data_IF_027102797599
#
_entry.id   IF_027102797599
#
_cell.length_a   1.000
_cell.length_b   1.000
_cell.length_c   1.000
_cell.angle_alpha   90.00
_cell.angle_beta   90.00
_cell.angle_gamma   90.00
#
_symmetry.space_group_name_H-M   'P 1'
#
loop_
_entity.id
_entity.type
_entity.pdbx_description
1 polymer ?
#
# COMPACT_ATOMS: atom_id res chain seq x y z
N UNK A 1 -36.20 -7.77 20.06
CA UNK A 1 -35.00 -6.92 19.46
C UNK A 1 -33.95 -7.31 20.18
N UNK A 2 -32.86 -7.96 19.65
CA UNK A 2 -31.86 -8.00 20.45
C UNK A 2 -31.08 -6.95 20.27
N UNK A 3 -30.53 -6.45 21.34
CA UNK A 3 -29.83 -4.98 21.73
C UNK A 3 -28.70 -4.71 20.95
N UNK A 4 -28.69 -3.48 20.12
CA UNK A 4 -26.71 -3.66 19.36
C UNK A 4 -25.76 -3.46 20.34
N UNK A 5 -25.47 -4.84 21.20
CA UNK A 5 -24.20 -4.76 21.35
C UNK A 5 -23.38 -5.89 20.79
N UNK A 6 -22.03 -4.64 20.19
CA UNK A 6 -20.99 -6.00 19.84
C UNK A 6 -21.01 -7.30 20.28
N UNK A 7 -20.83 -8.16 20.06
CA UNK A 7 -20.60 -9.64 20.59
C UNK A 7 -19.27 -9.51 21.28
N UNK A 8 -19.08 -10.43 21.94
CA UNK A 8 -17.37 -10.98 22.40
C UNK A 8 -16.73 -11.31 21.36
N UNK A 9 -16.92 -11.92 20.42
CA UNK A 9 -16.28 -12.48 19.14
C UNK A 9 -15.80 -11.03 18.12
N UNK A 10 -16.93 -9.82 17.91
CA UNK A 10 -16.79 -8.88 17.11
C UNK A 10 -15.94 -8.44 18.04
N UNK A 11 -15.55 -8.01 19.38
CA UNK A 11 -14.78 -6.77 19.54
C UNK A 11 -13.42 -7.69 19.87
N UNK A 12 -13.11 -8.62 19.82
CA UNK A 12 -11.71 -9.61 19.38
C UNK A 12 -11.11 -9.13 18.17
N UNK A 13 -12.34 -9.26 16.94
CA UNK A 13 -12.00 -9.19 15.78
C UNK A 13 -11.37 -7.43 15.99
N UNK A 14 -12.15 -6.74 15.98
CA UNK A 14 -11.40 -5.21 15.99
C UNK A 14 -10.02 -5.09 16.88
N UNK A 15 -10.29 -5.58 18.23
CA UNK A 15 -8.72 -5.65 18.94
C UNK A 15 -7.78 -5.92 18.23
N UNK A 16 -8.09 -7.45 17.53
CA UNK A 16 -6.65 -7.59 16.46
C UNK A 16 -6.41 -7.31 15.81
N UNK A 17 -7.66 -6.52 14.99
CA UNK A 17 -6.91 -6.08 13.79
C UNK A 17 -6.13 -3.99 14.20
N UNK A 18 -6.82 -3.97 15.33
CA UNK A 18 -5.97 -2.23 15.69
C UNK A 18 -4.79 -3.03 16.58
N UNK A 19 -4.66 -3.91 17.39
CA UNK A 19 -2.83 -4.05 17.08
C UNK A 19 -2.48 -4.32 16.22
N UNK A 20 -2.70 -5.31 15.35
CA UNK A 20 -1.77 -5.33 14.38
C UNK A 20 -1.34 -4.25 13.82
N UNK A 21 -2.51 -3.24 13.14
CA UNK A 21 -2.59 -1.82 12.38
C UNK A 21 -1.21 -1.22 13.37
N UNK A 22 -1.64 -1.49 14.90
CA UNK A 22 -0.57 -0.01 15.74
C UNK A 22 1.04 -0.80 15.53
N UNK A 23 1.20 -2.06 15.56
CA UNK A 23 2.24 -3.12 15.83
C UNK A 23 3.19 -2.51 14.46
N UNK A 24 2.25 -2.84 13.21
CA UNK A 24 2.72 -2.38 11.86
C UNK A 24 3.26 -1.00 11.77
N UNK A 25 2.49 0.04 12.15
CA UNK A 25 2.68 1.33 11.90
C UNK A 25 4.38 1.37 12.66
N UNK A 26 4.33 0.80 13.80
CA UNK A 26 4.93 1.21 15.24
C UNK A 26 6.61 0.21 14.44
N UNK A 27 6.62 -0.52 13.49
CA UNK A 27 7.72 -1.07 13.33
C UNK A 27 8.03 -0.63 11.74
N UNK A 28 7.56 -0.02 10.79
CA UNK A 28 7.23 0.70 10.10
C UNK A 28 8.03 2.30 10.22
N UNK A 29 7.72 3.14 11.66
CA UNK A 29 7.83 4.47 11.93
C UNK A 29 8.91 4.32 12.89
N UNK A 30 8.99 3.12 13.36
CA UNK A 30 9.99 2.87 14.49
C UNK A 30 11.33 2.55 14.22
N UNK A 31 11.57 1.49 13.41
CA UNK A 31 12.74 1.70 12.20
C UNK A 31 12.83 3.01 11.54
N UNK A 32 12.41 3.57 11.35
CA UNK A 32 12.81 4.82 10.86
C UNK A 32 13.23 5.88 11.72
N UNK A 33 13.08 5.96 13.33
CA UNK A 33 13.58 6.69 14.23
C UNK A 33 14.58 5.93 14.31
N UNK A 34 14.87 4.59 14.88
CA UNK A 34 16.07 4.20 15.22
C UNK A 34 17.32 4.20 13.97
N UNK A 35 16.55 4.32 12.92
CA UNK A 35 17.76 3.81 11.80
C UNK A 35 18.76 5.53 11.62
N UNK A 36 18.28 6.42 12.13
CA UNK A 36 19.12 6.88 12.62
C UNK A 36 19.81 8.09 11.44
N UNK A 37 18.73 8.68 10.30
CA UNK A 37 19.17 9.54 9.22
C UNK A 37 19.60 8.73 8.36
N UNK A 38 18.95 9.03 7.04
CA UNK A 38 19.52 8.84 5.69
C UNK A 38 19.61 7.29 5.51
N UNK A 39 18.59 6.75 4.81
CA UNK A 39 18.12 5.66 4.18
C UNK A 39 18.58 5.53 2.61
N UNK A 40 20.27 6.22 2.47
CA UNK A 40 21.27 6.55 0.80
C UNK A 40 21.22 5.50 0.14
N UNK A 41 21.20 4.29 0.79
CA UNK A 41 21.51 3.38 -0.03
C UNK A 41 20.25 2.39 -0.53
N UNK A 42 20.08 1.88 -1.18
CA UNK A 42 19.13 0.86 -1.92
C UNK A 42 18.68 -0.41 -1.22
N UNK A 43 19.71 -0.92 -0.77
CA UNK A 43 20.10 -2.40 -0.52
C UNK A 43 19.11 -2.00 1.85
N UNK A 44 18.89 -0.85 1.81
CA UNK A 44 17.87 -0.71 3.51
C UNK A 44 16.61 -0.83 3.15
N UNK A 45 16.18 -0.18 2.26
CA UNK A 45 14.30 -0.19 1.66
C UNK A 45 14.53 -1.41 1.34
N UNK A 46 14.97 -2.55 0.26
CA UNK A 46 14.53 -3.82 -0.26
C UNK A 46 15.14 -4.82 1.36
N UNK A 47 16.07 -4.76 2.14
CA UNK A 47 16.18 -5.41 3.18
C UNK A 47 14.87 -5.07 4.50
N UNK A 48 14.27 -3.87 4.21
CA UNK A 48 13.66 -3.69 5.46
C UNK A 48 12.26 -4.51 4.50
N UNK A 49 12.17 -3.62 3.64
CA UNK A 49 10.51 -4.58 3.26
C UNK A 49 10.61 -6.34 3.29
N UNK A 50 11.60 -6.78 2.97
CA UNK A 50 12.15 -8.44 2.98
C UNK A 50 11.69 -9.28 4.36
N UNK A 51 12.32 -8.08 5.44
CA UNK A 51 12.55 -8.52 6.69
C UNK A 51 10.94 -7.96 7.30
N UNK A 52 10.20 -6.87 7.23
CA UNK A 52 8.98 -6.64 7.69
C UNK A 52 7.93 -7.73 6.76
N UNK A 53 8.00 -7.53 5.30
CA UNK A 53 6.94 -8.43 4.85
C UNK A 53 7.11 -10.36 5.46
N UNK A 54 8.16 -10.38 5.79
CA UNK A 54 8.51 -11.77 6.35
C UNK A 54 7.91 -12.30 8.03
N UNK A 55 8.03 -10.72 8.52
CA UNK A 55 7.72 -10.87 10.00
C UNK A 55 6.19 -10.88 9.99
N UNK A 56 6.09 -10.33 9.15
CA UNK A 56 3.84 -9.91 9.07
C UNK A 56 3.26 -10.99 8.72
N UNK A 57 4.23 -11.76 7.29
CA UNK A 57 3.15 -12.78 6.85
C UNK A 57 3.33 -14.21 7.83
N UNK A 58 4.24 -13.96 8.29
CA UNK A 58 4.86 -15.17 10.18
C UNK A 58 3.63 -14.86 11.09
N UNK A 59 2.99 -13.40 10.94
CA UNK A 59 2.26 -12.77 12.58
C UNK A 59 0.96 -13.25 12.02
N UNK A 60 0.32 -12.93 10.31
CA UNK A 60 -0.52 -13.39 10.13
C UNK A 60 -0.76 -14.73 9.71
N UNK A 61 -0.03 -15.52 9.52
CA UNK A 61 0.27 -16.79 9.43
C UNK A 61 0.02 -18.07 10.98
N UNK A 62 0.41 -17.04 11.71
CA UNK A 62 0.12 -17.38 13.12
C UNK A 62 -1.30 -17.49 13.58
N UNK A 63 -1.81 -16.63 13.14
CA UNK A 63 -3.10 -15.48 13.66
C UNK A 63 -4.59 -16.59 12.46
N UNK A 64 -4.01 -17.37 11.64
CA UNK A 64 -4.97 -17.69 11.01
C UNK A 64 -4.44 -19.42 10.66
N UNK A 65 -3.51 -19.75 11.63
CA UNK A 65 -3.75 -20.99 11.11
C UNK A 65 -4.89 -21.83 11.58
N UNK A 66 -5.04 -23.03 11.09
CA UNK A 66 -6.47 -24.07 10.74
C UNK A 66 -6.89 -23.98 9.09
N UNK A 67 -7.54 -25.13 9.43
CA UNK A 67 -8.80 -25.65 8.28
C UNK A 67 -8.67 -24.83 7.25
N UNK A 68 -9.56 -23.63 7.17
CA UNK A 68 -10.09 -22.40 6.91
C UNK A 68 -9.23 -21.26 6.54
N UNK A 69 -7.99 -21.61 6.85
CA UNK A 69 -7.31 -20.16 6.66
C UNK A 69 -7.16 -19.61 5.33
N UNK A 70 -7.17 -20.10 4.23
CA UNK A 70 -7.61 -19.82 3.08
C UNK A 70 -8.68 -18.44 2.52
N UNK A 71 -9.73 -19.17 3.41
CA UNK A 71 -11.14 -18.45 3.00
C UNK A 71 -11.09 -17.47 4.21
N UNK A 72 -10.59 -17.40 5.22
CA UNK A 72 -9.78 -16.08 6.41
C UNK A 72 -9.30 -14.64 5.34
N UNK A 73 -8.31 -15.47 4.55
CA UNK A 73 -7.46 -14.77 3.57
C UNK A 73 -8.40 -14.48 2.28
N UNK A 74 -9.22 -14.47 2.05
CA UNK A 74 -9.50 -14.66 0.84
C UNK A 74 -8.71 -14.95 -0.13
N UNK A 75 -8.15 -16.29 0.16
CA UNK A 75 -7.34 -16.87 -1.30
C UNK A 75 -7.69 -18.23 -1.78
N UNK A 76 -8.23 -17.80 -3.12
CA UNK A 76 -8.13 -19.16 -3.39
C UNK A 76 -7.80 -19.71 -4.87
N UNK A 77 -7.84 -19.89 -5.63
CA UNK A 77 -7.36 -20.33 -6.92
C UNK A 77 -6.95 -18.82 -7.84
N UNK A 78 -5.72 -18.85 -8.47
CA UNK A 78 -5.52 -17.63 -9.23
C UNK A 78 -6.51 -18.14 -10.42
N UNK A 79 -6.90 -17.05 -10.66
CA UNK A 79 -7.39 -17.15 -12.59
C UNK A 79 -7.28 -16.43 -13.48
N UNK A 80 -7.39 -16.15 -15.00
CA UNK A 80 -7.58 -15.22 -15.48
C UNK A 80 -8.12 -14.11 -15.04
N UNK A 81 -9.28 -14.45 -14.69
CA UNK A 81 -10.43 -13.43 -14.74
C UNK A 81 -9.75 -12.44 -13.08
N UNK A 82 -8.69 -12.74 -12.12
CA UNK A 82 -8.08 -11.74 -11.50
C UNK A 82 -7.25 -10.96 -11.94
N UNK A 83 -6.74 -11.77 -13.08
CA UNK A 83 -5.38 -11.08 -14.09
C UNK A 83 -6.53 -9.77 -14.67
N UNK A 84 -7.81 -10.03 -15.47
CA UNK A 84 -8.35 -9.08 -15.78
C UNK A 84 -8.68 -8.21 -14.94
N UNK A 85 -9.32 -7.97 -13.72
CA UNK A 85 -9.76 -7.28 -13.21
C UNK A 85 -8.80 -6.98 -12.16
N UNK A 86 -7.76 -7.43 -11.98
CA UNK A 86 -6.21 -6.70 -11.71
C UNK A 86 -5.96 -5.83 -12.34
N UNK A 87 -5.76 -5.44 -14.24
CA UNK A 87 -5.56 -4.86 -14.70
C UNK A 87 -6.35 -3.54 -14.97
N UNK A 88 -7.92 -3.91 -14.95
CA UNK A 88 -8.96 -2.78 -14.71
C UNK A 88 -8.42 -1.63 -13.60
N UNK A 89 -8.22 -2.45 -12.22
CA UNK A 89 -8.06 -2.18 -11.12
C UNK A 89 -6.50 -0.94 -11.25
N UNK A 90 -5.65 -1.53 -12.51
CA UNK A 90 -4.55 -0.92 -12.26
C UNK A 90 -4.91 0.57 -13.47
N UNK A 91 -5.61 0.22 -14.56
CA UNK A 91 -6.17 1.36 -15.59
C UNK A 91 -6.97 2.77 -14.48
N UNK A 92 -8.09 1.63 -13.43
CA UNK A 92 -8.77 2.87 -12.94
C UNK A 92 -8.08 3.56 -11.58
N UNK A 93 -7.01 2.85 -11.19
CA UNK A 93 -5.80 3.81 -10.50
C UNK A 93 -4.96 4.91 -10.73
N UNK A 94 -4.32 4.57 -11.75
CA UNK A 94 -3.57 5.79 -12.76
C UNK A 94 -4.74 6.40 -13.47
N UNK A 95 -6.06 6.37 -13.70
CA UNK A 95 -6.78 7.59 -14.07
C UNK A 95 -7.13 8.13 -13.01
N UNK A 96 -7.60 7.52 -12.10
CA UNK A 96 -7.98 8.41 -10.67
C UNK A 96 -6.81 9.31 -10.26
N UNK A 97 -5.71 8.64 -10.42
CA UNK A 97 -4.57 9.58 -9.91
C UNK A 97 -3.93 10.93 -10.70
N UNK A 98 -4.30 10.73 -11.97
CA UNK A 98 -4.51 11.08 -12.77
C UNK A 98 -5.02 12.98 -13.10
N UNK A 99 -6.48 12.07 -12.46
CA UNK A 99 -7.09 13.26 -12.19
C UNK A 99 -7.37 14.16 -11.32
N UNK A 100 -6.62 12.77 -10.10
CA UNK A 100 -6.33 14.07 -8.99
C UNK A 100 -4.99 15.08 -8.84
N UNK A 101 -4.55 14.80 -9.85
CA UNK A 101 -2.83 15.12 -9.69
C UNK A 101 -3.43 16.83 -10.89
N UNK A 102 -4.70 16.66 -11.92
CA UNK A 102 -5.37 17.12 -12.79
C UNK A 102 -5.76 18.67 -11.72
N UNK A 103 -6.19 17.98 -11.15
CA UNK A 103 -7.91 18.77 -10.24
C UNK A 103 -6.60 19.51 -9.30
N UNK A 104 -5.46 18.89 -8.53
CA UNK A 104 -4.70 19.68 -7.83
C UNK A 104 -3.83 20.84 -8.61
N UNK A 105 -3.13 20.61 -9.64
CA UNK A 105 -2.58 21.46 -10.74
C UNK A 105 -3.16 22.36 -11.27
N UNK A 106 -4.74 22.41 -11.36
CA UNK A 106 -5.98 23.43 -11.77
C UNK A 106 -6.25 24.22 -10.30
N UNK A 107 -5.75 23.83 -9.10
CA UNK A 107 -5.92 24.29 -8.26
C UNK A 107 -5.18 24.85 -7.51
N UNK A 108 -3.59 24.52 -8.10
CA UNK A 108 -2.47 25.70 -7.31
C UNK A 108 -2.11 26.78 -8.45
N UNK A 109 -2.79 26.64 -9.65
CA UNK A 109 -2.88 27.80 -10.66
C UNK A 109 -1.34 27.30 -11.62
N UNK A 110 -1.11 26.01 -11.40
CA UNK A 110 -0.18 25.40 -12.71
C UNK A 110 0.42 24.59 -11.68
N UNK A 111 1.14 23.60 -13.00
CA UNK A 111 2.65 22.81 -12.51
C UNK A 111 3.72 23.10 -11.93
N UNK A 112 4.15 24.64 -11.35
CA UNK A 112 5.15 25.31 -11.04
C UNK A 112 4.86 25.37 -9.60
N UNK A 113 3.53 25.60 -9.08
CA UNK A 113 3.55 25.98 -7.86
C UNK A 113 3.83 24.93 -6.72
N UNK A 114 4.04 23.07 -7.94
CA UNK A 114 3.97 21.91 -7.21
C UNK A 114 5.27 21.72 -7.03
N UNK A 115 6.44 22.45 -7.04
CA UNK A 115 7.81 22.34 -7.09
C UNK A 115 8.39 21.54 -5.43
N UNK A 116 7.59 21.74 -4.63
CA UNK A 116 7.90 21.36 -2.75
C UNK A 116 7.59 19.74 -3.46
N UNK A 117 6.50 19.80 -3.62
CA UNK A 117 5.59 18.56 -3.65
C UNK A 117 6.47 17.09 -4.65
N UNK A 118 6.90 18.16 -5.75
CA UNK A 118 7.51 17.18 -6.47
C UNK A 118 9.19 17.15 -6.61
N UNK A 119 9.91 17.44 -5.37
CA UNK A 119 11.13 17.86 -5.15
C UNK A 119 11.17 16.61 -3.72
N UNK A 120 9.75 16.64 -3.01
CA UNK A 120 9.58 15.08 -2.48
C UNK A 120 9.12 14.15 -2.79
N UNK A 121 8.78 14.19 -3.78
CA UNK A 121 8.67 12.71 -4.63
C UNK A 121 9.51 12.45 -5.55
N UNK A 122 10.81 13.76 -5.96
CA UNK A 122 12.12 12.84 -6.23
C UNK A 122 13.07 12.41 -5.48
N UNK A 123 13.06 12.77 -4.05
CA UNK A 123 13.60 12.15 -3.22
C UNK A 123 13.47 11.20 -3.16
N UNK A 124 12.23 10.74 -2.60
CA UNK A 124 12.21 8.79 -2.41
C UNK A 124 12.24 8.40 -3.47
N UNK A 125 11.70 9.08 -5.01
CA UNK A 125 11.70 8.16 -5.63
C UNK A 125 13.37 7.72 -6.50
N UNK A 126 14.50 9.03 -6.57
CA UNK A 126 15.59 8.09 -6.60
C UNK A 126 16.42 7.51 -5.66
N UNK A 127 15.44 7.41 -4.68
CA UNK A 127 15.92 6.42 -3.53
C UNK A 127 15.95 4.91 -4.37
N UNK A 128 15.09 4.95 -4.99
CA UNK A 128 14.78 3.42 -5.66
C UNK A 128 15.05 3.47 -7.00
N UNK A 129 15.05 4.25 -7.66
CA UNK A 129 15.75 4.20 -9.24
C UNK A 129 16.70 3.37 -9.51
N UNK A 130 17.84 3.13 -8.32
CA UNK A 130 18.77 2.21 -8.27
C UNK A 130 18.52 0.80 -8.07
N UNK A 131 17.67 0.30 -8.04
CA UNK A 131 17.01 -0.63 -8.09
C UNK A 131 17.37 -1.68 -9.37
N UNK A 132 18.30 -2.99 -9.44
CA UNK A 132 18.48 -3.54 -10.54
C UNK A 132 17.41 -3.75 -10.97
N UNK A 133 17.11 -3.65 -11.99
CA UNK A 133 16.25 -4.15 -13.01
C UNK A 133 15.41 -5.80 -12.97
N UNK A 134 16.48 -6.74 -12.77
CA UNK A 134 16.36 -8.07 -12.39
C UNK A 134 15.72 -8.50 -11.13
N UNK A 135 15.95 -7.60 -9.88
CA UNK A 135 15.69 -7.35 -8.53
C UNK A 135 13.65 -6.86 -8.76
N UNK A 136 13.26 -5.78 -9.56
CA UNK A 136 12.46 -5.45 -10.06
C UNK A 136 10.86 -6.23 -9.58
N UNK A 137 11.08 -7.05 -10.79
CA UNK A 137 10.10 -8.47 -10.65
C UNK A 137 9.98 -9.05 -9.19
N UNK A 138 10.53 -9.82 -8.91
CA UNK A 138 10.52 -10.65 -7.26
C UNK A 138 10.56 -9.61 -6.44
N UNK A 139 10.34 -8.74 -6.10
CA UNK A 139 10.50 -7.55 -5.85
C UNK A 139 9.17 -7.24 -5.07
N UNK A 140 8.30 -6.60 -6.67
CA UNK A 140 7.06 -6.22 -6.28
C UNK A 140 5.92 -7.55 -6.17
N UNK A 141 6.40 -8.26 -6.58
CA UNK A 141 5.51 -9.74 -6.47
C UNK A 141 5.49 -9.83 -4.73
N UNK A 142 6.71 -10.06 -4.28
CA UNK A 142 6.98 -10.53 -3.00
C UNK A 142 6.14 -9.54 -2.18
N UNK A 143 6.49 -7.76 -2.73
CA UNK A 143 6.03 -7.02 -2.13
C UNK A 143 3.98 -6.98 -2.03
N UNK A 144 3.89 -6.66 -3.56
CA UNK A 144 2.10 -7.10 -3.41
C UNK A 144 1.64 -8.51 -2.85
N UNK A 145 2.05 -9.48 -2.84
CA UNK A 145 1.39 -10.61 -2.04
C UNK A 145 1.52 -10.64 -0.43
N UNK A 146 2.95 -9.93 -0.12
CA UNK A 146 2.94 -10.16 1.60
C UNK A 146 1.77 -8.83 1.77
N UNK A 147 1.75 -7.50 1.46
CA UNK A 147 0.78 -6.68 1.82
C UNK A 147 -0.61 -6.96 1.46
N UNK A 148 -1.07 -7.19 0.40
CA UNK A 148 -2.24 -7.57 -0.08
C UNK A 148 -2.91 -9.11 1.19
N UNK A 149 -1.77 -9.69 1.25
CA UNK A 149 -2.42 -10.95 2.22
C UNK A 149 -2.35 -10.27 4.32
N UNK A 150 -1.87 -9.13 4.23
CA UNK A 150 -1.69 -8.66 5.02
C UNK A 150 -3.15 -7.77 5.53
N UNK A 151 -3.14 -6.86 4.34
CA UNK A 151 -3.90 -5.68 4.45
C UNK A 151 -5.46 -6.35 4.14
N UNK A 152 -5.03 -7.33 2.90
CA UNK A 152 -6.57 -7.76 1.93
C UNK A 152 -7.18 -8.58 2.73
N UNK A 153 -6.18 -9.93 2.50
CA UNK A 153 -6.96 -10.89 3.65
C UNK A 153 -7.27 -10.21 4.74
N UNK A 154 -6.36 -10.32 5.92
CA UNK A 154 -6.16 -10.36 7.20
C UNK A 154 -6.59 -9.20 7.41
N UNK A 155 -6.43 -7.96 7.91
CA UNK A 155 -6.90 -6.85 8.44
C UNK A 155 -8.52 -6.07 8.21
N UNK A 156 -8.25 -5.88 6.55
CA UNK A 156 -10.04 -6.07 6.34
C UNK A 156 -10.90 -7.11 6.63
N UNK A 157 -10.44 -8.51 6.89
CA UNK A 157 -11.21 -9.35 7.46
C UNK A 157 -11.70 -8.78 8.73
N UNK A 158 -10.53 -8.73 9.44
CA UNK A 158 -10.72 -8.65 11.05
C UNK A 158 -12.06 -7.21 11.20
N UNK A 159 -11.78 -6.33 10.43
CA UNK A 159 -12.25 -5.08 10.82
C UNK A 159 -13.66 -4.90 10.34
N UNK A 160 -14.17 -5.97 9.18
CA UNK A 160 -15.21 -6.17 8.57
C UNK A 160 -16.01 -7.65 9.03
N UNK A 161 -15.46 -9.12 10.15
CA UNK A 161 -16.08 -9.23 11.19
C UNK A 161 -16.23 -8.09 12.52
N UNK A 162 -15.31 -7.53 13.06
CA UNK A 162 -15.83 -6.86 14.32
C UNK A 162 -16.63 -6.14 14.03
N UNK A 163 -16.82 -5.27 12.52
CA UNK A 163 -18.58 -4.43 12.32
C UNK A 163 -19.63 -5.50 12.10
N UNK A 164 -19.49 -6.29 12.11
CA UNK A 164 -20.77 -7.53 11.67
C UNK A 164 -21.20 -7.00 11.01
N UNK A 165 -22.75 -7.33 11.34
CA UNK A 165 -23.80 -7.02 10.06
C UNK A 165 -24.33 -5.16 9.45
N UNK A 166 -23.54 -4.55 10.20
CA UNK A 166 -23.57 -2.83 10.05
C UNK A 166 -23.64 -3.10 8.87
N UNK A 167 -24.10 -1.62 7.93
CA UNK A 167 -24.24 -1.71 6.66
C UNK A 167 -23.54 -1.16 6.38
N UNK A 168 -22.96 -0.17 7.36
CA UNK A 168 -21.27 0.47 6.78
C UNK A 168 -19.96 -0.10 6.85
N UNK A 169 -20.35 -1.42 7.31
CA UNK A 169 -19.35 -2.12 8.04
C UNK A 169 -17.98 -2.35 6.76
N UNK A 170 -18.68 -2.79 5.21
CA UNK A 170 -17.50 -2.32 4.50
C UNK A 170 -16.39 -1.78 3.84
N UNK A 171 -17.67 -1.12 3.88
CA UNK A 171 -16.84 0.64 3.08
C UNK A 171 -16.06 1.44 4.55
N UNK A 172 -16.56 0.63 6.08
CA UNK A 172 -15.33 1.91 6.97
C UNK A 172 -14.08 0.90 7.33
N UNK A 173 -13.91 -0.46 7.17
CA UNK A 173 -13.07 -1.69 7.12
C UNK A 173 -12.22 -1.12 6.16
N UNK A 174 -12.74 -0.73 4.98
CA UNK A 174 -11.63 -0.62 3.53
C UNK A 174 -11.34 1.17 4.30
N UNK A 175 -12.16 2.05 4.42
CA UNK A 175 -11.46 2.99 4.85
C UNK A 175 -9.94 3.25 5.70
N UNK A 176 -10.86 2.57 6.95
CA UNK A 176 -9.50 2.26 8.09
C UNK A 176 -8.26 1.44 7.75
N UNK A 177 -8.17 0.28 6.29
CA UNK A 177 -7.61 -0.21 6.32
C UNK A 177 -6.39 0.45 5.17
N UNK A 178 -6.98 1.38 4.54
CA UNK A 178 -6.79 2.41 3.27
C UNK A 178 -5.64 3.39 3.99
N UNK A 179 -6.50 3.82 5.49
CA UNK A 179 -5.43 5.10 5.93
C UNK A 179 -4.41 4.61 6.75
N UNK A 180 -4.65 3.44 7.58
CA UNK A 180 -3.49 2.53 7.71
C UNK A 180 -2.04 2.34 6.58
N UNK A 181 -2.68 2.07 5.85
CA UNK A 181 -1.92 1.60 4.68
C UNK A 181 -0.88 3.27 3.99
N UNK A 182 -1.84 3.83 3.94
CA UNK A 182 -1.30 5.37 3.12
C UNK A 182 -0.29 5.95 4.92
N UNK A 183 -0.70 5.73 5.66
CA UNK A 183 0.54 6.31 6.91
C UNK A 183 1.74 5.06 6.84
N UNK A 184 1.54 4.23 6.69
CA UNK A 184 2.64 3.61 6.55
C UNK A 184 3.40 3.85 5.65
N UNK A 185 3.35 4.76 4.84
CA UNK A 185 3.98 5.54 3.53
C UNK A 185 4.18 6.42 3.20
N UNK A 186 4.64 6.84 5.25
CA UNK A 186 5.25 8.23 5.18
C UNK A 186 6.48 9.10 4.95
N UNK A 187 7.52 7.83 4.22
CA UNK A 187 8.43 8.91 3.41
C UNK A 187 8.22 8.98 1.85
N UNK A 188 7.02 8.99 1.57
CA UNK A 188 6.58 9.55 -0.17
C UNK A 188 5.96 10.88 0.42
N UNK A 189 5.87 11.44 1.64
CA UNK A 189 5.17 12.98 2.16
C UNK A 189 4.12 12.92 2.40
N UNK A 190 3.69 13.89 2.61
CA UNK A 190 2.30 14.09 2.72
C UNK A 190 1.09 13.75 1.70
N UNK A 191 1.29 14.19 0.55
CA UNK A 191 0.40 14.01 -0.62
C UNK A 191 0.75 12.63 -0.56
N UNK A 192 2.26 11.87 -1.22
CA UNK A 192 2.48 10.48 -1.25
C UNK A 192 1.58 9.03 -0.43
N UNK A 193 1.56 10.16 1.06
CA UNK A 193 0.78 9.35 1.93
C UNK A 193 -0.97 9.37 1.33
N UNK A 194 -1.25 10.18 1.02
CA UNK A 194 -3.30 10.47 0.49
C UNK A 194 -2.95 10.14 -0.51
N UNK A 195 -2.34 9.81 -1.80
CA UNK A 195 -2.15 9.04 -3.15
C UNK A 195 -2.15 7.44 -2.42
N UNK A 196 -1.43 7.11 -1.66
CA UNK A 196 -1.22 5.59 -1.40
C UNK A 196 -2.74 4.94 -1.08
N UNK A 197 -3.18 6.10 0.07
CA UNK A 197 -4.47 5.66 0.93
C UNK A 197 -5.39 5.45 0.01
N UNK A 198 -5.68 6.27 -1.26
CA UNK A 198 -6.49 6.33 -2.31
C UNK A 198 -6.27 4.89 -3.44
N UNK A 199 -4.76 4.39 -3.52
CA UNK A 199 -4.60 2.85 -3.99
C UNK A 199 -5.06 2.27 -3.25
N UNK A 200 -5.04 2.11 -1.56
CA UNK A 200 -5.36 1.23 -0.76
C UNK A 200 -6.44 0.92 -0.36
N UNK A 201 -7.65 2.27 -0.40
CA UNK A 201 -9.32 2.14 -0.89
C UNK A 201 -9.62 1.48 -1.83
N UNK A 202 -8.74 1.79 -3.21
CA UNK A 202 -9.33 0.93 -4.48
C UNK A 202 -8.77 -0.84 -4.61
N UNK A 203 -7.93 -0.64 -3.65
CA UNK A 203 -7.35 -2.26 -3.79
C UNK A 203 -8.08 -3.16 -2.49
N UNK A 204 -8.76 -2.63 -1.72
CA UNK A 204 -9.59 -3.03 -0.78
C UNK A 204 -11.09 -3.13 -1.16
N UNK A 205 -11.32 -2.17 -2.15
CA UNK A 205 -13.00 -1.93 -2.64
C UNK A 205 -12.55 -3.68 -3.63
N UNK A 206 -11.92 -3.73 -4.39
CA UNK A 206 -11.37 -4.77 -5.48
C UNK A 206 -11.81 -6.23 -4.76
N UNK A 207 -10.93 -6.01 -3.82
CA UNK A 207 -10.73 -7.74 -2.71
C UNK A 207 -12.27 -7.84 -2.42
N UNK A 208 -13.27 -6.70 -1.82
CA UNK A 208 -14.32 -6.98 -1.45
C UNK A 208 -15.27 -7.34 -2.21
N UNK A 209 -15.73 -6.76 -3.41
CA UNK A 209 -15.83 -7.21 -5.02
C UNK A 209 -16.20 -7.90 -5.09
N UNK A 210 -14.86 -8.90 -5.44
CA UNK A 210 -14.25 -9.97 -5.82
C UNK A 210 -13.80 -11.29 -5.29
N UNK A 211 -14.53 -11.11 -3.81
CA UNK A 211 -13.89 -11.83 -2.84
C UNK A 211 -12.46 -12.30 -2.74
N UNK A 212 -12.04 -11.77 -3.15
CA UNK A 212 -10.56 -12.85 -3.24
C UNK A 212 -9.37 -11.74 -3.46
N UNK A 213 -8.09 -11.85 -2.68
CA UNK A 213 -7.08 -10.57 -2.56
C UNK A 213 -6.12 -11.05 -4.06
N UNK A 214 -6.61 -11.73 -5.16
CA UNK A 214 -6.16 -12.37 -6.25
C UNK A 214 -5.90 -10.86 -7.23
N UNK A 215 -7.25 -10.22 -7.35
CA UNK A 215 -7.13 -9.50 -8.37
C UNK A 215 -6.56 -8.07 -7.79
N UNK A 216 -6.12 -7.74 -6.24
CA UNK A 216 -5.58 -6.57 -5.44
C UNK A 216 -4.27 -6.76 -5.75
N UNK A 217 -3.61 -8.26 -5.44
CA UNK A 217 -2.22 -8.56 -5.90
C UNK A 217 -1.85 -8.52 -7.32
N UNK A 218 -2.76 -8.66 -8.32
CA UNK A 218 -2.35 -8.37 -9.62
C UNK A 218 -1.70 -6.79 -9.97
N UNK A 219 -3.14 -6.00 -9.10
CA UNK A 219 -2.99 -4.72 -9.70
C UNK A 219 -2.02 -3.94 -8.57
N UNK A 220 -1.49 -4.31 -7.18
CA UNK A 220 -0.50 -3.91 -6.79
C UNK A 220 0.51 -4.07 -7.46
N UNK A 221 1.20 -5.47 -7.93
CA UNK A 221 2.28 -5.99 -8.47
C UNK A 221 2.50 -4.99 -9.81
N UNK A 222 1.25 -4.63 -10.47
CA UNK A 222 2.01 -3.91 -11.79
C UNK A 222 1.81 -2.33 -11.64
N UNK A 223 1.49 -1.67 -10.50
CA UNK A 223 1.71 -0.50 -10.10
C UNK A 223 3.17 -0.43 -9.43
N UNK A 224 3.11 -1.46 -9.09
CA UNK A 224 5.16 -1.31 -8.46
C UNK A 224 5.95 -1.67 -9.43
N UNK A 225 5.75 -2.80 -10.43
CA UNK A 225 6.66 -3.44 -11.00
C UNK A 225 6.47 -1.86 -12.43
N UNK A 226 5.86 -1.38 -12.97
CA UNK A 226 5.46 -0.04 -13.83
C UNK A 226 6.33 0.89 -12.96
N UNK A 227 6.19 1.21 -11.90
CA UNK A 227 6.92 2.48 -10.99
C UNK A 227 8.03 2.01 -10.70
N UNK A 228 8.62 1.04 -10.60
CA UNK A 228 9.93 1.01 -10.13
C UNK A 228 10.79 0.77 -11.79
N UNK A 229 10.15 0.28 -12.94
CA UNK A 229 10.80 0.32 -14.11
C UNK A 229 10.84 1.70 -14.48
N UNK A 230 10.21 2.42 -13.95
CA UNK A 230 9.61 3.96 -15.03
C UNK A 230 10.72 4.61 -13.89
N UNK A 231 11.03 4.37 -12.58
CA UNK A 231 12.04 5.36 -12.02
C UNK A 231 13.95 4.64 -12.48
N UNK A 232 13.68 3.98 -13.00
CA UNK A 232 15.05 3.17 -13.37
C UNK A 232 14.94 4.12 -14.42
N UNK A 233 14.98 4.66 -15.65
CA UNK A 233 14.60 5.10 -16.98
C UNK A 233 14.42 6.69 -16.71
N UNK A 234 13.81 7.02 -15.32
CA UNK A 234 13.90 8.60 -15.06
C UNK A 234 14.82 9.36 -14.05
N UNK A 235 15.35 8.41 -13.72
CA UNK A 235 16.60 8.54 -12.74
C UNK A 235 17.43 10.21 -13.13
N UNK A 236 17.84 10.07 -14.70
CA UNK A 236 18.60 12.09 -15.04
C UNK A 236 17.87 12.57 -14.39
N UNK A 237 16.32 12.60 -15.15
CA UNK A 237 15.38 13.54 -14.69
C UNK A 237 15.30 14.00 -13.01
N UNK A 238 15.25 12.94 -12.37
CA UNK A 238 15.00 13.22 -11.02
C UNK A 238 16.25 13.49 -10.05
N UNK A 239 17.46 13.11 -10.71
CA UNK A 239 18.80 13.88 -10.34
C UNK A 239 19.14 15.46 -10.60
N UNK A 240 18.31 16.01 -12.09
CA UNK A 240 18.06 17.27 -12.01
C UNK A 240 16.54 17.83 -11.48
N UNK A 241 15.71 17.12 -10.81
CA UNK A 241 14.70 18.24 -10.53
C UNK A 241 15.30 18.39 -8.94
N UNK A 242 16.86 17.41 -8.10
CA UNK A 242 16.93 17.46 -7.10
C UNK A 242 18.36 18.42 -7.16
N UNK A 243 19.16 18.53 -8.09
CA UNK A 243 20.11 19.32 -8.08
C UNK A 243 19.98 20.53 -8.62
N UNK A 244 19.26 20.43 -10.02
CA UNK A 244 19.09 21.78 -10.97
C UNK A 244 18.63 23.06 -10.79
N UNK A 245 18.61 23.08 -9.14
CA UNK A 245 18.25 24.24 -8.53
C UNK A 245 19.32 25.11 -8.08
N UNK A 246 20.97 24.48 -8.61
CA UNK A 246 22.05 25.41 -8.73
C UNK A 246 22.28 26.44 -9.69
N UNK A 247 22.26 27.71 -10.18
CA UNK A 247 22.20 28.96 -10.56
C UNK A 247 23.68 28.48 -11.47
N UNK A 248 24.24 28.20 -12.57
CA UNK A 248 25.30 28.47 -12.85
C UNK A 248 25.49 27.75 -14.64
N UNK A 249 24.97 28.52 -15.25
CA UNK A 249 25.49 28.29 -17.00
C UNK A 249 25.12 29.26 -17.53
#
# INVERSE_FOLDING_TARGET
MSDGQPQAADRRALLEGALISLLFLALIWGLALLGGGAQTRVETPVRSSVLLGSLMLGLVALRVYGPNWRVRLGVRRPSLEDVFFGGLGVAAIYAANAALVGVRIAASGGVTQLTSEAQEKAKWASTFADVPLWVVLPLSLFVAVWEETVFRGFLLGRFKAGLGAHPRGPAIAVTVTALVFGLAHGYQGGWGMAQTALVGAALGALTLWRGSIWPAVVAHFSIDAIGLFALHFLKPMLEKLLHGAAPGG
#
